data_IF_465517415124
#
_entry.id   IF_465517415124
#
_cell.length_a   1.000
_cell.length_b   1.000
_cell.length_c   1.000
_cell.angle_alpha   90.00
_cell.angle_beta   90.00
_cell.angle_gamma   90.00
#
_symmetry.space_group_name_H-M   'P 1'
#
loop_
_entity.id
_entity.type
_entity.pdbx_description
1 polymer ?
#
# COMPACT_ATOMS: atom_id res chain seq x y z
N UNK A 1 -2.33 -10.38 13.80
CA UNK A 1 -2.14 -9.41 12.83
C UNK A 1 -0.62 -8.87 12.24
N UNK A 2 -0.52 -8.64 10.93
CA UNK A 2 0.36 -7.98 10.72
C UNK A 2 0.24 -6.49 10.45
N UNK A 3 1.67 -5.62 11.14
CA UNK A 3 1.45 -4.15 11.00
C UNK A 3 2.75 -3.90 9.83
N UNK A 4 1.72 -2.75 8.93
CA UNK A 4 2.65 -2.65 7.85
C UNK A 4 2.73 -1.22 7.87
N UNK A 5 4.25 -0.69 7.89
CA UNK A 5 4.56 0.85 7.55
C UNK A 5 4.87 1.14 6.70
N UNK A 6 4.52 2.44 5.92
CA UNK A 6 4.77 2.65 4.87
C UNK A 6 5.40 3.93 5.20
N UNK A 7 6.83 3.85 4.95
CA UNK A 7 7.59 4.82 4.99
C UNK A 7 7.83 5.73 3.77
N UNK A 8 8.67 7.25 4.30
CA UNK A 8 8.75 7.82 3.29
C UNK A 8 9.70 7.94 2.13
N UNK A 9 10.49 7.04 2.14
CA UNK A 9 10.96 6.21 1.32
C UNK A 9 10.35 5.58 0.30
N UNK A 10 9.39 4.93 0.97
CA UNK A 10 8.43 3.74 0.17
C UNK A 10 7.70 4.61 -1.19
N UNK A 11 7.47 5.90 -0.29
CA UNK A 11 6.84 6.85 -1.00
C UNK A 11 7.55 7.53 -2.23
N UNK A 12 8.65 7.57 -1.91
CA UNK A 12 9.80 8.14 -2.50
C UNK A 12 10.12 7.25 -4.17
N UNK A 13 10.09 6.11 -3.49
CA UNK A 13 10.55 5.12 -4.87
C UNK A 13 9.26 4.25 -5.66
N UNK A 14 7.88 4.60 -4.82
CA UNK A 14 6.79 4.05 -5.33
C UNK A 14 6.84 4.34 -6.51
N UNK A 15 5.69 3.51 -7.52
CA UNK A 15 5.11 4.15 -8.62
C UNK A 15 3.67 4.29 -8.04
N UNK A 16 3.25 5.50 -8.33
CA UNK A 16 1.72 5.77 -8.91
C UNK A 16 1.19 5.00 -9.82
N UNK A 17 -0.06 4.13 -9.34
CA UNK A 17 -0.83 3.63 -10.74
C UNK A 17 -0.63 2.31 -10.78
N UNK A 18 0.79 1.83 -10.06
CA UNK A 18 1.39 0.27 -10.42
C UNK A 18 1.00 -0.21 -9.39
N UNK A 19 0.34 -1.12 -9.45
CA UNK A 19 0.29 -2.38 -8.24
C UNK A 19 1.13 -3.37 -7.44
N UNK A 20 2.21 -3.62 -8.27
CA UNK A 20 3.18 -3.99 -8.01
C UNK A 20 4.49 -3.04 -7.32
N UNK A 21 4.68 -2.02 -7.47
CA UNK A 21 5.56 -1.12 -7.24
C UNK A 21 5.26 0.35 -6.63
N UNK A 22 3.68 0.18 -5.83
CA UNK A 22 3.56 1.98 -5.57
C UNK A 22 4.02 1.61 -4.21
N UNK A 23 3.27 2.93 -3.30
CA UNK A 23 4.28 2.88 -2.01
C UNK A 23 4.05 1.82 -1.31
N UNK A 24 2.41 1.27 -1.06
CA UNK A 24 2.47 0.20 -0.03
C UNK A 24 3.04 -0.57 -0.48
N UNK A 25 2.99 -1.39 -1.77
CA UNK A 25 3.18 -2.89 -2.36
C UNK A 25 5.07 -2.47 -2.05
N UNK A 26 5.82 -1.18 -1.71
CA UNK A 26 7.34 -1.13 -1.19
C UNK A 26 7.53 -1.61 -0.34
N UNK A 27 6.53 -1.45 1.05
CA UNK A 27 6.32 -1.19 2.14
C UNK A 27 6.21 -2.99 2.59
N UNK A 28 5.04 -3.82 1.86
CA UNK A 28 4.94 -5.12 1.72
C UNK A 28 5.93 -5.87 0.93
N UNK A 29 7.17 -5.28 0.06
CA UNK A 29 8.27 -6.33 0.09
C UNK A 29 9.20 -6.58 1.00
N UNK A 30 9.69 -4.95 1.58
CA UNK A 30 10.19 -4.63 3.12
C UNK A 30 9.83 -6.07 4.18
N UNK A 31 8.84 -5.55 4.33
CA UNK A 31 7.76 -6.68 5.84
C UNK A 31 7.99 -7.99 5.74
N UNK A 32 7.30 -8.60 4.34
CA UNK A 32 7.49 -9.81 3.69
C UNK A 32 8.56 -10.37 3.01
N UNK A 33 9.67 -9.91 2.98
CA UNK A 33 11.10 -10.15 2.33
C UNK A 33 10.77 -10.78 1.41
N UNK A 34 9.84 -10.39 0.31
CA UNK A 34 9.69 -11.12 -1.10
C UNK A 34 9.36 -10.37 -1.95
N UNK A 35 9.89 -10.64 -3.57
CA UNK A 35 9.44 -9.62 -4.34
C UNK A 35 7.77 -9.61 -5.34
N UNK A 36 6.97 -10.40 -4.93
CA UNK A 36 5.90 -10.51 -5.68
C UNK A 36 4.89 -10.37 -4.67
N UNK A 37 4.07 -9.28 -5.05
CA UNK A 37 2.97 -8.27 -4.42
C UNK A 37 2.35 -7.67 -5.23
N UNK A 38 1.23 -7.38 -4.75
CA UNK A 38 0.19 -6.63 -5.28
C UNK A 38 -0.41 -5.93 -4.01
N UNK A 39 -0.69 -4.99 -4.76
CA UNK A 39 -2.06 -3.82 -3.75
C UNK A 39 -2.77 -3.46 -4.67
N UNK A 40 -3.70 -3.67 -4.45
CA UNK A 40 -5.21 -3.86 -5.13
C UNK A 40 -6.69 -2.75 -4.59
N UNK A 41 -7.79 -1.89 -5.33
CA UNK A 41 -8.71 -1.65 -4.72
C UNK A 41 -9.32 -2.31 -5.40
N UNK A 42 -10.50 -3.27 -5.14
CA UNK A 42 -11.55 -3.67 -5.57
C UNK A 42 -12.80 -3.54 -4.97
N UNK A 43 -13.66 -2.81 -5.96
CA UNK A 43 -15.53 -2.05 -5.09
C UNK A 43 -15.21 -1.96 -3.94
N UNK A 44 -14.44 -1.03 -3.40
CA UNK A 44 -13.82 -0.68 -2.04
C UNK A 44 -13.33 -1.09 -1.44
N UNK A 45 -12.93 -2.48 -1.27
CA UNK A 45 -12.18 -3.47 -0.89
C UNK A 45 -10.20 -2.97 -0.74
N UNK A 46 -9.47 -3.14 -0.31
CA UNK A 46 -8.04 -3.33 -0.62
C UNK A 46 -8.31 -4.39 -0.20
N UNK A 47 -7.06 -4.68 -1.12
CA UNK A 47 -6.95 -6.69 -1.83
C UNK A 47 -4.81 -6.25 -1.33
N UNK A 48 -4.34 -7.60 -0.83
CA UNK A 48 -2.93 -7.13 -0.23
C UNK A 48 -3.00 -8.68 -0.88
N UNK A 49 -1.54 -8.49 -2.01
CA UNK A 49 -1.35 -9.92 -2.53
C UNK A 49 0.26 -10.07 -2.22
N UNK A 50 0.68 -11.03 -1.34
CA UNK A 50 1.87 -11.20 -1.11
C UNK A 50 2.18 -12.56 -1.41
N UNK A 51 2.33 -13.38 -2.21
CA UNK A 51 2.88 -14.44 -2.91
C UNK A 51 2.15 -15.35 -3.22
N UNK A 52 1.39 -14.70 -3.69
CA UNK A 52 -0.17 -15.50 -4.57
C UNK A 52 -1.34 -15.61 -3.14
N UNK A 53 -0.88 -14.95 -1.70
CA UNK A 53 -1.81 -15.46 -0.55
C UNK A 53 -2.07 -13.58 -1.00
N UNK A 54 -3.86 -13.68 -0.13
CA UNK A 54 -4.33 -12.54 -0.61
C UNK A 54 -4.67 -12.16 0.88
N UNK A 55 -4.17 -11.02 1.51
CA UNK A 55 -4.44 -10.15 2.94
C UNK A 55 -5.73 -9.27 2.54
N UNK A 56 -6.86 -8.48 3.57
CA UNK A 56 -7.11 -7.40 3.52
C UNK A 56 -6.29 -6.45 4.51
N UNK A 57 -7.31 -5.34 4.68
CA UNK A 57 -6.63 -4.75 5.48
C UNK A 57 -7.81 -4.24 6.76
N UNK A 58 -7.33 -4.21 8.15
CA UNK A 58 -8.35 -4.12 9.45
C UNK A 58 -9.52 -3.04 8.72
N UNK A 59 -10.89 -2.92 9.18
CA UNK A 59 -11.64 -2.43 8.40
C UNK A 59 -11.53 -0.64 9.21
N UNK A 60 -10.56 -0.66 10.40
CA UNK A 60 -10.00 0.80 11.38
C UNK A 60 -9.67 1.68 10.04
N UNK A 61 -8.81 0.36 9.04
CA UNK A 61 -7.68 1.32 8.92
C UNK A 61 -7.88 1.44 7.25
N UNK A 62 -9.30 1.17 7.10
CA UNK A 62 -9.41 1.00 5.35
C UNK A 62 -9.73 2.62 4.79
N UNK A 63 -10.19 3.34 5.58
CA UNK A 63 -10.47 5.03 5.19
C UNK A 63 -9.05 5.33 5.01
N UNK A 64 -8.01 5.57 5.82
CA UNK A 64 -6.85 5.99 5.51
C UNK A 64 -5.57 5.35 4.69
N UNK A 65 -6.55 4.22 4.47
CA UNK A 65 -5.23 3.38 3.25
C UNK A 65 -5.60 3.77 2.23
N UNK A 66 -7.00 3.75 1.72
CA UNK A 66 -7.88 4.21 0.80
C UNK A 66 -7.45 6.30 0.15
N UNK A 67 -8.06 6.72 1.17
CA UNK A 67 -7.22 8.10 0.67
C UNK A 67 -5.69 8.03 0.56
N UNK A 68 -4.37 7.65 1.03
CA UNK A 68 -3.36 7.21 0.91
C UNK A 68 -3.10 7.01 -0.58
N UNK A 69 -4.36 5.52 -0.85
CA UNK A 69 -3.96 5.65 -2.20
C UNK A 69 -4.63 5.94 -3.12
N UNK A 70 -5.38 7.07 -2.81
CA UNK A 70 -6.42 7.67 -4.19
C UNK A 70 -5.14 9.08 -4.21
N UNK A 71 -4.63 9.59 -3.14
CA UNK A 71 -3.89 11.01 -3.30
C UNK A 71 -2.31 10.44 -3.74
N UNK A 72 -1.86 9.59 -3.82
CA UNK A 72 -0.63 9.02 -4.21
C UNK A 72 -0.91 8.74 -5.55
N UNK A 73 -2.04 8.36 -6.49
CA UNK A 73 -2.05 8.32 -7.57
C UNK A 73 -2.07 9.31 -8.32
N UNK A 74 -2.33 10.42 -7.76
CA UNK A 74 -2.73 11.74 -8.29
C UNK A 74 -1.35 12.03 -9.20
N UNK A 75 -0.88 13.31 -9.92
CA UNK A 75 -0.32 13.71 -10.39
C UNK A 75 0.59 14.44 -9.10
N UNK A 76 1.78 14.22 -9.19
CA UNK A 76 2.82 14.20 -7.92
C UNK A 76 2.24 13.70 -6.64
N UNK A 77 1.49 12.93 -6.91
CA UNK A 77 0.70 12.18 -5.40
C UNK A 77 1.63 11.84 -4.09
N UNK A 78 3.30 11.31 -4.65
CA UNK A 78 3.88 11.37 -4.01
C UNK A 78 4.45 12.40 -2.60
N UNK A 79 3.97 14.13 -3.61
CA UNK A 79 4.23 14.90 -2.11
C UNK A 79 3.25 15.07 -1.44
N UNK A 80 2.08 14.26 -1.83
CA UNK A 80 1.11 14.94 -1.32
C UNK A 80 0.49 14.19 -0.14
N UNK A 81 1.33 12.60 0.03
CA UNK A 81 0.86 11.76 1.05
C UNK A 81 1.99 11.76 2.15
N UNK A 82 1.75 10.94 3.62
CA UNK A 82 2.90 11.37 4.19
C UNK A 82 2.91 9.91 4.92
N UNK A 83 4.01 9.31 5.52
CA UNK A 83 3.80 7.70 5.76
C UNK A 83 2.75 7.39 6.98
N UNK A 84 2.48 6.39 6.69
CA UNK A 84 1.37 6.00 6.95
C UNK A 84 1.57 4.15 7.78
N UNK A 85 1.04 3.84 8.94
CA UNK A 85 1.04 2.92 9.10
C UNK A 85 -0.32 1.96 9.45
N UNK A 86 -0.26 0.70 9.14
CA UNK A 86 -1.73 -0.01 9.43
C UNK A 86 -1.60 -1.83 9.51
N UNK A 87 -3.00 -2.53 9.71
CA UNK A 87 -2.96 -3.53 10.41
C UNK A 87 -3.82 -4.10 9.53
N UNK A 88 -3.16 -5.37 8.66
CA UNK A 88 -4.41 -6.24 8.39
C UNK A 88 -5.42 -6.63 8.62
#
# INVERSE_FOLDING_TARGET
MIKINVTGEDIKNGEPGQCNTCAISQALKRTFKVDEVYTEVDGGDIILTVNEKKYGVNYKNESDVLDFIFDFDQVDGWSKVKPISFEN
#
